data_IF_756213123387
#
_entry.id   IF_756213123387
#
_cell.length_a   1.000
_cell.length_b   1.000
_cell.length_c   1.000
_cell.angle_alpha   90.00
_cell.angle_beta   90.00
_cell.angle_gamma   90.00
#
_symmetry.space_group_name_H-M   'P 1'
#
loop_
_entity.id
_entity.type
_entity.pdbx_description
1 polymer ?
#
# COMPACT_ATOMS: atom_id res chain seq x y z
N UNK A 1 17.70 4.50 18.09
CA UNK A 1 16.48 5.29 17.44
C UNK A 1 15.17 5.53 18.12
N UNK A 2 14.84 4.20 18.70
CA UNK A 2 13.50 4.52 18.99
C UNK A 2 13.31 5.54 20.36
N UNK A 3 14.04 5.98 21.20
CA UNK A 3 14.24 6.93 22.43
C UNK A 3 14.30 8.58 21.41
N UNK A 4 15.22 8.54 20.19
CA UNK A 4 15.32 9.94 19.42
C UNK A 4 13.96 9.93 19.04
N UNK A 5 13.55 9.20 18.29
CA UNK A 5 11.91 9.76 17.75
C UNK A 5 10.59 9.62 18.47
N UNK A 6 10.80 9.50 20.28
CA UNK A 6 9.96 9.53 21.12
C UNK A 6 8.71 8.43 21.06
N UNK A 7 9.07 7.19 20.23
CA UNK A 7 8.60 5.64 20.30
C UNK A 7 7.64 5.49 21.51
N UNK A 8 9.11 5.82 22.70
CA UNK A 8 8.77 4.74 23.98
C UNK A 8 8.17 5.61 24.54
N UNK A 9 7.51 6.95 24.59
CA UNK A 9 6.48 7.74 25.19
C UNK A 9 5.30 7.15 25.17
N UNK A 10 4.07 7.12 26.48
CA UNK A 10 2.86 6.35 26.61
C UNK A 10 2.24 7.31 25.77
N UNK A 11 1.29 6.43 25.42
CA UNK A 11 0.61 7.98 23.97
C UNK A 11 -0.63 7.95 24.57
N UNK A 12 -1.51 7.34 25.84
CA UNK A 12 -2.71 7.83 26.01
C UNK A 12 -3.35 8.95 26.14
N UNK A 13 -2.17 9.79 26.68
CA UNK A 13 -2.34 11.12 27.28
C UNK A 13 -2.01 12.27 26.27
N UNK A 14 -1.54 11.60 24.55
CA UNK A 14 -0.93 12.58 24.01
C UNK A 14 -2.23 13.32 23.28
N UNK A 15 -1.89 14.98 22.86
CA UNK A 15 -3.25 15.21 21.65
C UNK A 15 -3.40 14.65 21.13
N UNK A 16 -4.83 14.57 20.15
CA UNK A 16 -4.97 13.44 18.96
C UNK A 16 -3.88 13.75 17.82
N UNK A 17 -3.58 14.82 17.33
CA UNK A 17 -2.25 15.34 16.01
C UNK A 17 -1.28 14.51 16.62
N UNK A 18 -0.88 14.62 17.63
CA UNK A 18 0.26 13.86 18.19
C UNK A 18 0.40 12.14 18.21
N UNK A 19 -0.83 12.00 18.57
CA UNK A 19 -1.43 10.48 18.43
C UNK A 19 -0.79 10.02 17.19
N UNK A 20 -1.97 11.00 15.83
CA UNK A 20 -1.29 10.69 14.36
C UNK A 20 -0.42 10.58 14.21
N UNK A 21 0.21 11.59 14.10
CA UNK A 21 1.88 11.81 13.79
C UNK A 21 2.70 10.90 14.07
N UNK A 22 2.87 10.30 15.52
CA UNK A 22 3.31 9.30 15.70
C UNK A 22 3.18 8.20 15.13
N UNK A 23 1.77 7.77 15.13
CA UNK A 23 1.51 6.48 14.30
C UNK A 23 1.64 6.39 12.75
N UNK A 24 1.61 7.52 12.09
CA UNK A 24 1.98 7.80 10.59
C UNK A 24 3.83 7.17 10.53
N UNK A 25 4.34 7.79 11.20
CA UNK A 25 5.82 7.99 11.78
C UNK A 25 6.40 6.06 12.06
N UNK A 26 5.58 5.97 13.24
CA UNK A 26 5.84 4.18 13.18
C UNK A 26 5.28 3.49 12.38
N UNK A 27 4.35 3.80 11.41
CA UNK A 27 3.87 2.44 10.19
C UNK A 27 5.12 2.58 9.16
N UNK A 28 5.46 4.49 8.50
CA UNK A 28 6.54 4.32 7.46
C UNK A 28 8.18 3.61 8.15
N UNK A 29 8.06 3.54 8.87
CA UNK A 29 9.48 2.72 9.73
C UNK A 29 9.26 1.14 9.79
N UNK A 30 8.02 0.63 9.98
CA UNK A 30 7.82 -0.35 10.35
C UNK A 30 7.45 -1.05 8.51
N UNK A 31 6.83 -0.57 7.83
CA UNK A 31 7.20 -0.42 6.26
C UNK A 31 8.98 -0.79 5.47
N UNK A 32 9.46 0.03 5.86
CA UNK A 32 11.10 0.11 5.65
C UNK A 32 11.76 -1.34 6.29
N UNK A 33 11.74 -1.34 7.18
CA UNK A 33 11.56 -2.50 8.36
C UNK A 33 11.26 -3.73 7.37
N UNK A 34 9.43 -4.64 7.15
CA UNK A 34 9.41 -5.32 6.94
C UNK A 34 9.53 -5.51 5.27
N UNK A 35 10.24 -4.27 4.28
CA UNK A 35 10.28 -4.68 2.80
C UNK A 35 12.02 -5.07 2.76
N UNK A 36 12.69 -4.34 3.43
CA UNK A 36 14.29 -4.85 3.51
C UNK A 36 14.86 -5.79 3.92
N UNK A 37 13.90 -6.90 4.42
CA UNK A 37 14.62 -8.18 4.82
C UNK A 37 15.64 -8.36 5.56
N UNK A 38 15.76 -6.56 6.40
CA UNK A 38 16.65 -6.59 7.51
C UNK A 38 16.13 -7.55 8.67
N UNK A 39 16.64 -8.91 8.83
CA UNK A 39 15.84 -9.73 9.34
C UNK A 39 15.32 -9.26 10.92
N UNK A 40 14.53 -10.40 11.38
CA UNK A 40 13.78 -9.68 13.02
C UNK A 40 15.06 -9.05 14.12
N UNK A 41 14.70 -7.60 13.98
CA UNK A 41 15.18 -6.95 15.41
C UNK A 41 15.15 -7.41 16.87
N UNK A 42 15.97 -7.79 17.13
CA UNK A 42 15.74 -8.31 18.73
C UNK A 42 15.14 -6.96 19.68
N UNK A 43 14.63 -5.92 18.86
CA UNK A 43 13.26 -5.25 19.50
C UNK A 43 12.27 -4.99 19.63
N UNK A 44 11.71 -5.94 20.78
CA UNK A 44 10.44 -5.76 21.00
C UNK A 44 9.93 -4.65 20.51
N UNK A 45 9.04 -4.72 18.90
CA UNK A 45 8.08 -3.36 18.99
C UNK A 45 7.28 -3.24 19.44
N UNK A 46 8.17 -1.98 20.44
CA UNK A 46 7.46 -1.03 21.76
C UNK A 46 5.85 -1.41 21.33
N UNK A 47 5.17 -1.80 22.42
CA UNK A 47 3.76 -2.13 22.87
C UNK A 47 3.14 -0.21 22.82
N UNK A 48 2.23 -0.96 22.11
CA UNK A 48 0.77 -0.22 22.28
C UNK A 48 -0.39 -0.36 20.62
N UNK A 49 -0.81 -1.25 20.20
CA UNK A 49 -1.68 -1.16 19.16
C UNK A 49 -2.78 -0.77 19.68
N UNK A 50 -3.02 0.46 19.41
CA UNK A 50 -4.54 0.89 19.81
C UNK A 50 -5.25 0.74 18.47
N UNK A 51 -6.42 -0.19 18.60
CA UNK A 51 -7.00 -0.24 17.23
C UNK A 51 -8.43 0.47 17.15
N UNK A 52 -8.28 1.99 18.10
CA UNK A 52 -9.71 2.31 18.18
C UNK A 52 -9.46 3.83 17.54
N UNK A 53 -8.08 4.37 17.59
CA UNK A 53 -8.10 5.09 16.54
C UNK A 53 -8.34 5.15 15.14
N UNK A 54 -9.69 5.53 14.52
CA UNK A 54 -9.24 5.99 12.87
C UNK A 54 -8.43 7.19 12.19
N UNK A 55 -7.16 6.85 12.81
CA UNK A 55 -6.26 7.77 12.18
C UNK A 55 -6.53 8.04 10.78
N UNK A 56 -7.39 7.08 10.05
CA UNK A 56 -7.45 7.57 8.34
C UNK A 56 -8.47 8.91 8.73
N UNK A 57 -9.13 9.04 9.23
CA UNK A 57 -9.90 9.83 9.48
C UNK A 57 -9.90 11.26 8.94
N UNK A 58 -10.28 12.05 7.55
CA UNK A 58 -10.04 13.32 7.18
C UNK A 58 -9.46 14.49 7.87
N UNK A 59 -10.30 14.37 9.27
CA UNK A 59 -10.31 14.98 10.64
C UNK A 59 -9.11 15.42 11.15
N UNK A 60 -7.99 14.36 11.03
CA UNK A 60 -6.94 14.14 11.82
C UNK A 60 -5.50 15.03 10.49
N UNK A 61 -5.84 15.44 9.41
CA UNK A 61 -5.11 15.47 8.43
C UNK A 61 -4.63 16.99 8.33
N UNK A 62 -3.38 17.47 8.88
CA UNK A 62 -3.24 18.56 8.65
C UNK A 62 -2.55 19.36 7.44
N UNK A 63 -2.49 20.11 7.08
CA UNK A 63 -2.08 21.02 5.70
C UNK A 63 -0.53 20.57 5.62
N UNK A 64 -0.09 20.29 4.65
CA UNK A 64 1.71 20.58 4.29
C UNK A 64 1.51 22.50 3.93
N UNK A 65 2.41 22.65 4.79
CA UNK A 65 2.39 24.27 4.18
C UNK A 65 3.28 24.27 2.97
N UNK A 66 3.62 23.22 2.45
CA UNK A 66 4.04 23.44 1.02
C UNK A 66 3.16 23.28 0.18
N UNK A 67 1.44 22.71 0.73
CA UNK A 67 0.34 22.66 -0.38
C UNK A 67 -0.24 23.98 -0.13
N UNK A 68 -0.21 24.95 -1.63
CA UNK A 68 -1.01 26.18 -1.28
C UNK A 68 -2.43 25.39 -1.99
N UNK A 69 -3.50 25.20 -1.29
CA UNK A 69 -4.58 25.39 -1.96
C UNK A 69 -4.98 26.86 -2.11
N UNK A 70 -4.47 27.85 -2.24
CA UNK A 70 -5.83 29.46 -2.06
C UNK A 70 -7.23 29.24 -1.39
N UNK A 71 -6.80 28.87 -0.40
CA UNK A 71 -8.22 29.24 -0.09
C UNK A 71 -9.09 28.33 -0.51
N UNK A 72 -9.22 27.51 -1.40
CA UNK A 72 -9.62 26.28 -1.71
C UNK A 72 -10.22 25.46 -0.63
N UNK A 73 -11.43 25.50 -0.40
CA UNK A 73 -12.03 24.44 0.89
C UNK A 73 -12.53 23.37 0.68
N UNK A 74 -13.20 23.32 -0.70
CA UNK A 74 -13.40 21.97 -1.04
C UNK A 74 -12.37 21.04 -2.26
N UNK A 75 -11.72 21.58 -2.49
CA UNK A 75 -9.87 20.97 -3.26
C UNK A 75 -9.20 20.46 -1.97
N UNK A 76 -9.06 21.03 -0.85
CA UNK A 76 -8.54 20.70 0.38
C UNK A 76 -9.11 19.60 0.94
N UNK A 77 -10.48 19.34 1.17
CA UNK A 77 -11.29 18.22 1.30
C UNK A 77 -11.26 17.25 0.83
N UNK A 78 -11.42 17.40 -0.60
CA UNK A 78 -11.00 16.61 -1.77
C UNK A 78 -9.61 15.64 -1.65
N UNK A 79 -8.89 16.52 -1.57
CA UNK A 79 -7.30 16.24 -1.23
C UNK A 79 -7.32 15.17 0.24
N UNK A 80 -7.72 16.03 1.78
CA UNK A 80 -7.49 15.24 2.92
C UNK A 80 -8.28 13.61 2.80
N UNK A 81 -9.39 13.81 1.92
CA UNK A 81 -10.23 12.37 1.56
C UNK A 81 -9.17 11.45 1.26
N UNK A 82 -8.40 11.99 0.05
CA UNK A 82 -7.74 10.96 -1.55
C UNK A 82 -6.73 10.64 -0.42
N UNK A 83 -6.29 11.46 0.47
CA UNK A 83 -5.29 11.35 1.64
C UNK A 83 -5.64 10.35 2.51
N UNK A 84 -6.50 10.01 2.95
CA UNK A 84 -6.98 9.15 4.01
C UNK A 84 -7.06 7.67 3.04
N UNK A 85 -7.58 7.57 2.19
CA UNK A 85 -8.26 6.36 1.35
C UNK A 85 -6.66 5.44 1.03
N UNK A 86 -5.62 6.74 0.28
CA UNK A 86 -4.66 6.44 0.05
C UNK A 86 -3.64 5.46 1.13
N UNK A 87 -3.33 6.53 2.50
CA UNK A 87 -3.15 5.92 3.05
C UNK A 87 -3.48 4.56 3.86
N UNK A 88 -4.67 4.55 4.30
CA UNK A 88 -5.65 3.33 4.50
C UNK A 88 -4.96 1.85 3.68
N UNK A 89 -4.80 2.09 2.18
CA UNK A 89 -4.43 1.38 1.21
C UNK A 89 -2.88 0.83 1.58
N UNK A 90 -2.56 1.60 1.91
CA UNK A 90 -0.90 1.46 2.35
C UNK A 90 -0.51 0.71 3.14
N UNK A 91 -1.25 1.17 4.67
CA UNK A 91 -1.18 0.33 5.75
C UNK A 91 -1.52 -0.43 5.46
N UNK A 92 -2.38 -1.41 4.78
CA UNK A 92 -3.44 -2.90 4.69
C UNK A 92 -1.76 -3.35 3.64
N UNK A 93 -0.84 -2.46 3.49
CA UNK A 93 0.42 -3.16 2.62
C UNK A 93 1.07 -4.22 4.23
N UNK A 94 0.85 -3.12 4.93
CA UNK A 94 1.66 -3.39 6.08
C UNK A 94 1.36 -5.02 6.80
N UNK A 95 -0.17 -4.89 7.12
CA UNK A 95 -0.60 -5.66 8.31
C UNK A 95 -0.38 -7.03 6.93
N UNK A 96 -0.48 -7.10 5.72
CA UNK A 96 -0.72 -8.02 4.35
C UNK A 96 0.73 -9.11 4.74
N UNK A 97 2.11 -7.55 4.98
CA UNK A 97 3.59 -8.30 4.91
C UNK A 97 3.43 -8.89 5.87
N UNK A 98 3.34 -8.10 7.47
CA UNK A 98 3.33 -8.73 8.55
C UNK A 98 2.54 -10.19 8.88
N UNK A 99 1.36 -10.60 8.61
CA UNK A 99 0.92 -11.81 8.47
C UNK A 99 1.39 -12.92 7.51
N UNK A 100 1.51 -12.42 6.29
CA UNK A 100 2.34 -13.59 5.47
C UNK A 100 4.04 -13.79 5.79
N UNK A 101 4.52 -12.85 6.67
CA UNK A 101 5.72 -13.54 7.21
C UNK A 101 5.68 -13.90 8.77
N UNK A 102 4.69 -13.66 9.51
CA UNK A 102 4.91 -14.17 10.80
C UNK A 102 4.27 -15.79 11.06
N UNK A 103 3.28 -16.25 9.89
CA UNK A 103 2.55 -17.40 10.63
C UNK A 103 3.26 -18.40 9.49
N UNK A 104 2.63 -19.42 9.97
CA UNK A 104 3.23 -20.89 9.55
C UNK A 104 2.17 -21.21 7.85
N UNK A 105 2.99 -21.93 6.73
CA UNK A 105 2.73 -22.28 5.50
C UNK A 105 1.48 -22.57 5.65
N UNK A 106 0.40 -23.50 6.64
CA UNK A 106 -0.60 -24.02 6.50
C UNK A 106 -2.03 -23.20 6.71
N UNK A 107 -1.74 -22.29 8.11
CA UNK A 107 -2.23 -21.26 8.17
C UNK A 107 -2.39 -20.03 7.92
N UNK A 108 -1.48 -19.61 6.47
CA UNK A 108 -1.72 -19.07 5.54
C UNK A 108 -2.51 -19.31 4.17
N UNK A 109 -2.22 -20.50 3.63
CA UNK A 109 -3.10 -20.73 3.06
C UNK A 109 -4.62 -20.40 3.34
N UNK A 110 -5.12 -20.46 4.29
CA UNK A 110 -6.39 -20.63 4.91
C UNK A 110 -6.70 -18.64 4.85
N UNK A 111 -6.23 -17.75 5.16
CA UNK A 111 -5.97 -16.70 5.73
C UNK A 111 -5.78 -15.94 3.76
N UNK A 112 -5.29 -16.12 3.31
CA UNK A 112 -4.86 -15.62 1.73
C UNK A 112 -6.35 -15.28 0.84
N UNK A 113 -7.41 -15.87 1.22
CA UNK A 113 -8.33 -15.79 0.91
C UNK A 113 -9.09 -14.66 1.92
N UNK A 114 -9.28 -14.56 2.99
CA UNK A 114 -9.58 -13.41 3.54
C UNK A 114 -9.04 -11.97 3.10
N UNK A 115 -7.65 -12.20 2.92
CA UNK A 115 -6.50 -11.05 2.83
C UNK A 115 -7.10 -10.37 1.74
N UNK A 116 -7.20 -11.22 0.60
CA UNK A 116 -7.82 -10.71 -0.93
C UNK A 116 -9.05 -10.20 -0.92
N UNK A 117 -10.21 -10.86 -0.34
CA UNK A 117 -11.44 -10.41 0.67
C UNK A 117 -11.37 -9.18 0.79
N UNK A 118 -10.73 -8.62 1.77
CA UNK A 118 -10.49 -7.35 2.64
C UNK A 118 -10.01 -6.24 1.55
N UNK A 119 -8.69 -7.02 1.03
CA UNK A 119 -7.92 -5.78 -0.03
C UNK A 119 -8.87 -5.19 -0.88
N UNK A 120 -10.05 -6.31 -1.90
CA UNK A 120 -10.70 -5.85 -2.47
C UNK A 120 -11.78 -4.60 -2.08
N UNK A 121 -12.35 -5.10 -0.51
CA UNK A 121 -13.37 -4.41 -0.37
C UNK A 121 -12.50 -3.14 -0.06
N UNK A 122 -12.02 -2.85 0.54
CA UNK A 122 -11.17 -1.49 0.92
C UNK A 122 -10.59 -0.73 -0.32
N UNK A 123 -10.26 -1.05 -1.05
CA UNK A 123 -10.30 -0.52 -2.57
C UNK A 123 -11.41 -0.47 -2.94
N UNK A 124 -12.24 -1.53 -3.27
CA UNK A 124 -13.97 -0.49 -3.86
C UNK A 124 -14.71 0.69 -3.08
N UNK A 125 -14.64 0.74 -1.97
CA UNK A 125 -14.98 1.32 -0.69
C UNK A 125 -14.00 2.70 -1.12
N UNK A 126 -12.77 2.66 -1.25
CA UNK A 126 -11.83 4.10 -1.57
C UNK A 126 -12.14 4.22 -3.09
N UNK A 127 -12.40 3.55 -4.05
CA UNK A 127 -12.98 4.46 -5.52
C UNK A 127 -14.26 4.59 -5.57
N UNK A 128 -15.04 3.94 -4.83
CA UNK A 128 -16.79 4.95 -4.90
C UNK A 128 -16.60 5.99 -4.17
N UNK A 129 -16.34 6.35 -3.28
CA UNK A 129 -15.88 7.47 -2.29
C UNK A 129 -15.68 8.44 -3.00
N UNK A 130 -14.47 8.30 -3.90
CA UNK A 130 -13.63 9.11 -4.81
C UNK A 130 -14.83 9.49 -6.19
N UNK A 131 -14.91 8.35 -6.92
CA UNK A 131 -16.47 8.39 -7.89
C UNK A 131 -17.66 8.96 -7.23
N UNK A 132 -18.00 8.86 -5.94
CA UNK A 132 -19.35 9.78 -5.31
C UNK A 132 -18.76 11.53 -5.22
N UNK A 133 -17.42 11.88 -5.27
CA UNK A 133 -17.16 12.95 -4.96
C UNK A 133 -16.73 13.91 -6.34
N UNK A 134 -16.29 12.50 -7.45
CA UNK A 134 -16.44 13.21 -8.64
C UNK A 134 -17.66 13.82 -9.15
N UNK A 135 -19.00 13.01 -9.26
CA UNK A 135 -20.28 13.61 -9.42
C UNK A 135 -20.51 14.66 -8.61
N UNK A 136 -19.69 15.20 -7.47
CA UNK A 136 -20.34 16.45 -6.60
C UNK A 136 -19.88 17.70 -6.64
N UNK A 137 -18.54 17.55 -7.43
CA UNK A 137 -17.41 18.13 -7.31
C UNK A 137 -17.30 18.28 -8.85
N UNK A 138 -17.59 18.35 -9.93
CA UNK A 138 -17.37 18.35 -11.47
C UNK A 138 -16.24 18.70 -11.78
N UNK A 139 -15.86 20.44 -11.43
CA UNK A 139 -14.49 21.18 -11.56
C UNK A 139 -13.29 20.32 -10.60
N UNK A 140 -12.98 19.44 -9.81
CA UNK A 140 -12.53 18.58 -9.71
C UNK A 140 -12.22 17.05 -10.37
N UNK A 141 -12.97 17.13 -11.42
CA UNK A 141 -12.86 15.51 -11.98
C UNK A 141 -11.92 15.61 -12.47
N UNK A 142 -10.85 16.08 -13.06
CA UNK A 142 -9.31 15.55 -13.59
C UNK A 142 -8.62 15.34 -12.25
N UNK A 143 -8.75 16.07 -11.46
CA UNK A 143 -7.76 15.96 -9.64
C UNK A 143 -8.23 14.61 -9.30
N UNK A 144 -9.33 14.27 -9.32
CA UNK A 144 -10.22 12.80 -8.78
C UNK A 144 -9.55 12.16 -9.35
N UNK A 145 -9.66 12.02 -11.20
CA UNK A 145 -9.61 10.99 -11.66
C UNK A 145 -7.46 10.47 -11.75
N UNK A 146 -6.69 11.94 -11.34
CA UNK A 146 -5.61 11.45 -10.38
C UNK A 146 -5.50 10.62 -9.62
N UNK A 147 -6.29 11.03 -8.13
CA UNK A 147 -6.68 10.57 -7.33
C UNK A 147 -7.07 8.66 -7.21
N UNK A 148 -7.71 8.71 -8.20
CA UNK A 148 -8.20 6.89 -8.36
C UNK A 148 -7.22 5.81 -9.15
N UNK A 149 -5.97 6.98 -10.23
CA UNK A 149 -5.24 6.07 -10.72
C UNK A 149 -4.16 6.28 -9.06
N UNK A 150 -3.70 6.96 -8.43
CA UNK A 150 -2.97 6.70 -6.80
C UNK A 150 -3.29 5.78 -5.86
N UNK A 151 -4.60 5.47 -6.05
CA UNK A 151 -5.14 4.58 -4.81
C UNK A 151 -5.23 3.16 -5.34
N UNK A 152 -5.26 3.00 -6.65
CA UNK A 152 -5.18 1.75 -7.25
C UNK A 152 -3.87 1.33 -7.50
N UNK A 153 -2.36 1.93 -7.58
CA UNK A 153 -1.12 1.49 -7.28
C UNK A 153 -1.12 0.81 -5.65
N UNK A 154 -1.28 1.04 -4.96
CA UNK A 154 -1.15 0.61 -3.79
C UNK A 154 -2.08 -0.89 -3.37
N UNK A 155 -3.40 -0.38 -4.01
CA UNK A 155 -3.83 -1.80 -4.00
C UNK A 155 -3.31 -3.00 -5.22
N UNK A 156 -2.70 -2.76 -6.62
CA UNK A 156 -2.12 -3.52 -6.74
C UNK A 156 -0.62 -4.47 -6.09
N UNK A 157 -0.08 -3.16 -5.80
CA UNK A 157 0.70 -3.73 -4.86
C UNK A 157 0.16 -4.95 -3.91
N UNK A 158 -0.67 -4.46 -3.07
CA UNK A 158 -1.29 -5.93 -2.12
C UNK A 158 -1.52 -6.69 -2.63
N UNK A 159 -1.86 -6.30 -3.72
CA UNK A 159 -2.44 -7.77 -4.84
C UNK A 159 -1.11 -8.94 -5.13
N UNK A 160 -0.09 -7.95 -5.76
CA UNK A 160 1.11 -8.95 -5.85
C UNK A 160 1.91 -9.39 -4.48
N UNK A 161 1.79 -9.49 -3.53
CA UNK A 161 2.01 -9.74 -1.97
C UNK A 161 1.21 -10.78 -1.65
N UNK A 162 0.23 -10.88 -2.27
CA UNK A 162 -0.82 -12.05 -1.61
C UNK A 162 -0.43 -12.83 -2.92
N UNK A 163 -0.36 -12.42 -4.21
CA UNK A 163 -0.28 -13.85 -5.31
C UNK A 163 0.95 -14.23 -5.07
N UNK A 164 1.86 -13.46 -4.93
CA UNK A 164 3.66 -14.28 -4.48
C UNK A 164 3.49 -14.95 -3.36
N UNK A 165 2.58 -14.76 -2.12
CA UNK A 165 2.17 -15.62 -1.27
C UNK A 165 1.67 -17.03 -1.76
N UNK A 166 0.63 -16.90 -2.49
CA UNK A 166 -0.26 -18.01 -3.05
C UNK A 166 0.79 -19.14 -3.57
N UNK A 167 1.91 -18.73 -4.54
CA UNK A 167 2.93 -19.10 -5.43
C UNK A 167 4.10 -19.70 -4.36
N UNK A 168 4.31 -19.30 -3.27
CA UNK A 168 5.23 -19.84 -2.64
C UNK A 168 4.81 -21.11 -1.63
N UNK A 169 3.60 -20.42 -1.07
CA UNK A 169 3.10 -21.64 -0.36
C UNK A 169 2.36 -23.33 -1.07
N UNK A 170 1.57 -23.02 -2.54
CA UNK A 170 0.93 -23.95 -3.18
C UNK A 170 1.95 -25.20 -3.65
N UNK A 171 2.28 -26.59 -3.15
CA UNK A 171 2.64 -27.19 -4.47
C UNK A 171 2.54 -27.54 -5.81
N UNK A 172 1.16 -26.93 -5.75
CA UNK A 172 1.03 -26.99 -7.58
C UNK A 172 0.63 -25.71 -7.87
N UNK A 173 1.54 -25.11 -8.27
CA UNK A 173 1.69 -23.94 -8.54
C UNK A 173 1.24 -24.13 -10.35
N UNK A 174 -0.37 -23.16 -10.38
CA UNK A 174 -0.73 -22.92 -11.63
C UNK A 174 -0.50 -22.10 -12.33
N UNK A 175 -0.55 -22.26 -13.71
CA UNK A 175 0.58 -21.20 -14.47
C UNK A 175 -0.53 -19.91 -14.61
N UNK A 176 -1.30 -19.94 -14.75
CA UNK A 176 -2.52 -19.13 -14.68
C UNK A 176 -2.15 -18.34 -12.99
N UNK A 177 -2.12 -18.34 -12.61
CA UNK A 177 -1.97 -17.90 -11.26
C UNK A 177 -0.47 -16.56 -11.21
N UNK A 178 0.51 -17.15 -11.66
CA UNK A 178 1.53 -16.59 -12.45
C UNK A 178 1.43 -15.13 -13.63
N UNK A 179 0.78 -15.72 -14.48
CA UNK A 179 0.06 -14.69 -15.81
C UNK A 179 -0.59 -13.92 -14.75
N UNK A 180 -1.20 -13.91 -13.91
CA UNK A 180 -2.29 -13.13 -13.19
C UNK A 180 -1.31 -12.17 -12.75
N UNK A 181 0.01 -12.47 -11.65
CA UNK A 181 1.03 -11.76 -10.97
C UNK A 181 1.64 -11.03 -12.13
N UNK A 182 2.14 -11.66 -13.19
CA UNK A 182 2.98 -11.17 -14.24
C UNK A 182 1.70 -9.87 -14.98
N UNK A 183 0.87 -9.83 -15.26
CA UNK A 183 0.08 -8.98 -15.29
C UNK A 183 -0.61 -7.45 -14.79
N UNK A 184 -0.24 -7.47 -13.25
CA UNK A 184 -0.62 -7.15 -12.33
C UNK A 184 1.11 -6.23 -12.16
N UNK A 185 2.20 -6.55 -12.22
CA UNK A 185 3.25 -6.14 -12.47
C UNK A 185 3.42 -5.13 -13.58
N UNK A 186 2.66 -5.59 -14.99
CA UNK A 186 2.58 -4.55 -16.40
C UNK A 186 1.71 -3.51 -15.68
N UNK A 187 0.38 -3.79 -15.22
CA UNK A 187 -0.02 -2.70 -14.98
C UNK A 187 0.31 -1.66 -13.91
N UNK A 188 1.06 -2.64 -12.84
CA UNK A 188 2.11 -1.34 -12.22
C UNK A 188 2.55 -0.56 -12.76
N UNK A 189 3.58 -0.80 -13.72
CA UNK A 189 4.55 0.10 -14.51
C UNK A 189 3.77 0.17 -15.21
N UNK A 190 3.06 0.11 -16.04
CA UNK A 190 2.47 0.98 -17.40
C UNK A 190 1.69 2.51 -16.49
N UNK A 191 1.16 2.50 -15.25
CA UNK A 191 0.64 3.29 -14.33
C UNK A 191 2.00 4.57 -14.22
N UNK A 192 3.49 3.89 -13.78
CA UNK A 192 4.28 4.71 -13.49
C UNK A 192 4.59 5.02 -14.48
N UNK A 193 4.72 4.50 -15.65
CA UNK A 193 5.50 5.06 -16.82
C UNK A 193 4.88 6.36 -17.20
N UNK A 194 3.75 6.26 -17.61
CA UNK A 194 2.22 7.18 -17.84
C UNK A 194 2.34 8.32 -17.11
N UNK A 195 2.91 8.01 -15.66
CA UNK A 195 2.38 9.33 -15.12
C UNK A 195 3.40 9.69 -14.10
N UNK A 196 4.34 10.53 -14.40
CA UNK A 196 5.60 10.47 -13.55
C UNK A 196 5.28 11.55 -12.42
N UNK A 197 4.04 11.95 -12.00
CA UNK A 197 3.29 12.12 -10.54
C UNK A 197 3.48 11.35 -9.51
N UNK A 198 2.94 10.05 -10.17
CA UNK A 198 3.17 8.81 -9.16
C UNK A 198 4.21 8.51 -8.55
N UNK A 199 5.47 8.81 -9.17
CA UNK A 199 6.77 8.68 -9.06
C UNK A 199 7.05 9.85 -7.62
N UNK A 200 7.05 10.66 -8.09
CA UNK A 200 6.63 11.57 -6.52
C UNK A 200 6.16 11.36 -5.26
N UNK A 201 4.86 11.06 -5.79
CA UNK A 201 3.73 10.53 -4.49
C UNK A 201 4.19 9.41 -3.92
N UNK A 202 4.80 8.30 -4.98
CA UNK A 202 5.03 6.82 -4.37
C UNK A 202 6.36 6.65 -5.19
N UNK A 203 6.86 6.87 -5.18
CA UNK A 203 8.62 6.14 -5.80
C UNK A 203 9.01 4.71 -6.11
N UNK A 204 8.39 3.55 -5.45
CA UNK A 204 8.59 2.29 -4.98
C UNK A 204 7.69 1.72 -6.01
N UNK A 205 6.37 1.99 -6.96
CA UNK A 205 5.54 0.98 -7.19
C UNK A 205 6.61 0.36 -7.99
N UNK A 206 7.46 1.19 -9.42
CA UNK A 206 8.51 0.58 -10.30
C UNK A 206 8.95 -0.94 -9.28
N UNK A 207 10.20 -1.00 -8.55
CA UNK A 207 10.77 -1.60 -7.42
C UNK A 207 10.04 -2.34 -7.09
N UNK A 208 8.64 -2.43 -6.59
CA UNK A 208 7.94 -3.32 -6.30
C UNK A 208 7.37 -4.46 -7.43
N UNK A 209 6.68 -3.91 -8.20
CA UNK A 209 7.09 -4.75 -9.60
C UNK A 209 8.00 -5.44 -10.24
N UNK A 210 9.37 -4.89 -9.98
CA UNK A 210 10.61 -5.76 -10.55
C UNK A 210 11.04 -7.02 -9.14
N UNK A 211 10.34 -6.39 -8.11
CA UNK A 211 10.99 -7.71 -7.15
C UNK A 211 10.46 -8.35 -7.45
N UNK A 212 8.50 -8.80 -7.51
CA UNK A 212 7.62 -9.37 -7.47
C UNK A 212 7.72 -10.38 -8.85
N UNK A 213 8.48 -9.38 -9.78
CA UNK A 213 8.67 -10.33 -11.27
C UNK A 213 10.07 -11.74 -11.09
N UNK A 214 11.27 -10.63 -10.32
CA UNK A 214 11.93 -11.54 -9.85
C UNK A 214 12.03 -12.92 -8.95
N UNK A 215 10.88 -12.15 -8.11
CA UNK A 215 10.82 -13.86 -7.34
C UNK A 215 9.73 -14.82 -7.79
N UNK A 216 9.02 -14.62 -9.13
CA UNK A 216 8.35 -15.65 -9.65
C UNK A 216 9.19 -16.45 -10.77
N UNK A 217 9.98 -16.07 -11.33
CA UNK A 217 11.02 -16.43 -12.43
C UNK A 217 11.29 -17.32 -12.37
N UNK A 218 12.28 -18.01 -11.22
CA UNK A 218 12.18 -19.79 -11.56
C UNK A 218 11.41 -20.54 -11.46
N UNK A 219 9.49 -20.04 -11.00
CA UNK A 219 9.00 -20.92 -11.10
C UNK A 219 8.02 -20.87 -12.34
N UNK A 220 8.71 -19.99 -13.19
CA UNK A 220 8.11 -19.64 -14.28
C UNK A 220 8.22 -20.21 -15.32
N UNK A 221 7.13 -20.73 -16.41
CA UNK A 221 7.33 -21.20 -17.66
C UNK A 221 8.37 -20.40 -18.87
N UNK A 222 8.67 -21.32 -19.87
CA UNK A 222 10.05 -20.49 -20.41
C UNK A 222 9.35 -19.19 -21.28
N UNK A 223 7.67 -19.09 -22.05
CA UNK A 223 7.56 -17.88 -22.51
C UNK A 223 7.61 -16.87 -21.13
N UNK A 224 6.84 -17.31 -20.19
CA UNK A 224 6.62 -16.03 -19.27
C UNK A 224 7.99 -15.39 -18.87
N UNK A 225 9.05 -16.76 -18.52
CA UNK A 225 10.51 -16.11 -18.59
C UNK A 225 10.92 -15.08 -19.18
N UNK A 226 10.42 -15.09 -20.77
CA UNK A 226 11.05 -14.61 -21.46
C UNK A 226 10.40 -12.95 -21.47
N UNK A 227 9.03 -12.64 -20.93
CA UNK A 227 7.93 -11.73 -20.72
C UNK A 227 8.82 -11.03 -19.51
N UNK A 228 9.06 -11.75 -18.49
CA UNK A 228 9.91 -11.38 -17.34
C UNK A 228 10.66 -10.76 -17.95
N UNK A 229 11.65 -11.31 -18.42
CA UNK A 229 13.01 -10.39 -19.12
C UNK A 229 12.83 -9.00 -19.88
N UNK A 230 11.80 -9.41 -20.81
CA UNK A 230 12.07 -8.44 -21.78
C UNK A 230 11.04 -7.22 -20.80
N UNK A 231 10.36 -7.06 -19.40
CA UNK A 231 9.97 -6.15 -18.91
C UNK A 231 11.04 -5.87 -17.66
N UNK A 232 11.87 -6.64 -17.16
CA UNK A 232 12.93 -6.05 -16.32
C UNK A 232 14.12 -5.24 -16.87
N UNK A 233 14.11 -5.27 -18.70
CA UNK A 233 15.09 -4.72 -19.03
C UNK A 233 14.72 -3.35 -19.75
N UNK A 234 13.49 -2.72 -19.70
CA UNK A 234 13.42 -1.64 -19.73
C UNK A 234 13.30 -0.77 -18.49
#
# INVERSE_FOLDING_TARGET
>A
MAHGLGININRRNLPLLDKYNRVTIYKNISRFFYWEKLGSSSHSLLSEHETDLDIFDSKYHTVSSELNFCNDSIKYNVYSIFLSKFSKLINLSNIINSLLYSCDSKSIEKQIGELYTITNEVYKSAKSTLESIMISAPDLKDEISMYLELIKSPYIANELCIYTKMIETSKNIKSATIDTLISKCIELWNMYSRNKILITIWSFGPYIAAFHLIKIYSKSTKDQKKTIQYILKR
#
